data_IF_049035540872
#
_entry.id   IF_049035540872
#
_cell.length_a   1.000
_cell.length_b   1.000
_cell.length_c   1.000
_cell.angle_alpha   90.00
_cell.angle_beta   90.00
_cell.angle_gamma   90.00
#
_symmetry.space_group_name_H-M   'P 1'
#
loop_
_entity.id
_entity.type
_entity.pdbx_description
1 polymer ?
#
# COMPACT_ATOMS: atom_id res chain seq x y z
N UNK A 1 -15.40 -11.68 33.52
CA UNK A 1 -14.19 -11.03 31.97
C UNK A 1 -14.89 -11.42 30.85
N UNK A 2 -14.83 -9.94 30.26
CA UNK A 2 -15.37 -9.36 28.70
C UNK A 2 -15.23 -8.01 28.62
N UNK A 3 -14.09 -7.71 28.21
CA UNK A 3 -13.18 -6.58 28.08
C UNK A 3 -14.19 -5.71 27.19
N UNK A 4 -14.83 -5.51 26.68
CA UNK A 4 -15.41 -4.55 25.01
C UNK A 4 -14.22 -3.46 24.85
N UNK A 5 -13.63 -3.35 24.17
CA UNK A 5 -12.73 -1.98 23.81
C UNK A 5 -13.71 -1.24 22.83
N UNK A 6 -14.34 -0.03 23.72
CA UNK A 6 -14.85 0.66 22.91
C UNK A 6 -13.82 1.64 21.93
N UNK A 7 -14.27 1.68 20.51
CA UNK A 7 -14.03 1.93 19.41
C UNK A 7 -14.19 3.38 19.18
N UNK A 8 -13.48 4.36 19.37
CA UNK A 8 -13.52 5.50 19.24
C UNK A 8 -13.98 6.34 17.75
N UNK A 9 -15.52 6.68 18.21
CA UNK A 9 -15.92 7.37 16.77
C UNK A 9 -15.16 8.40 16.32
N UNK A 10 -14.81 8.54 14.68
CA UNK A 10 -14.12 9.33 14.56
C UNK A 10 -14.78 10.80 14.55
N UNK A 11 -14.36 11.77 15.19
CA UNK A 11 -14.66 13.36 15.05
C UNK A 11 -14.70 14.09 13.95
N UNK A 12 -15.99 13.63 12.99
CA UNK A 12 -16.01 14.39 11.57
C UNK A 12 -16.14 15.67 11.63
N UNK A 13 -15.75 16.62 13.11
CA UNK A 13 -15.69 18.26 13.01
C UNK A 13 -14.38 18.64 12.94
N UNK A 14 -13.14 17.80 12.72
CA UNK A 14 -11.94 18.61 12.60
C UNK A 14 -11.99 18.90 11.04
N UNK A 15 -12.30 20.15 10.92
CA UNK A 15 -12.02 21.18 9.80
C UNK A 15 -10.86 21.12 8.77
N UNK A 16 -11.16 20.26 7.88
CA UNK A 16 -10.13 19.86 6.48
C UNK A 16 -9.73 20.91 5.82
N UNK A 17 -8.75 21.57 5.49
CA UNK A 17 -8.24 22.96 5.16
C UNK A 17 -9.00 22.47 3.39
N UNK A 18 -9.70 24.06 2.94
CA UNK A 18 -11.03 23.67 1.76
C UNK A 18 -10.05 22.95 0.71
N UNK A 19 -10.26 22.01 0.52
CA UNK A 19 -10.58 21.87 -1.15
C UNK A 19 -11.86 21.84 -1.43
N UNK A 20 -11.89 22.23 -2.80
CA UNK A 20 -12.84 22.72 -3.54
C UNK A 20 -14.11 21.58 -3.95
N UNK A 21 -14.46 20.74 -2.60
CA UNK A 21 -15.65 20.09 -2.68
C UNK A 21 -17.11 20.02 -3.41
N UNK A 22 -17.22 19.54 -4.03
CA UNK A 22 -18.56 19.84 -4.69
C UNK A 22 -19.46 18.51 -4.47
N UNK A 23 -20.96 18.94 -3.53
CA UNK A 23 -21.58 17.45 -3.14
C UNK A 23 -22.26 16.96 -4.36
N UNK A 24 -22.38 15.41 -4.20
CA UNK A 24 -22.70 14.73 -5.48
C UNK A 24 -23.33 13.73 -5.31
N UNK A 25 -24.88 13.68 -5.90
CA UNK A 25 -25.57 12.33 -5.43
C UNK A 25 -25.62 11.23 -6.86
N UNK A 26 -25.22 10.07 -6.36
CA UNK A 26 -24.92 8.79 -7.42
C UNK A 26 -26.37 8.17 -7.26
N UNK A 27 -27.25 7.43 -8.89
CA UNK A 27 -28.15 6.34 -8.54
C UNK A 27 -26.90 5.21 -9.47
N UNK A 28 -27.24 4.09 -8.53
CA UNK A 28 -26.45 2.50 -8.57
C UNK A 28 -27.51 1.98 -8.90
N UNK A 29 -27.37 1.08 -9.97
CA UNK A 29 -28.46 -0.28 -9.64
C UNK A 29 -27.06 -1.48 -8.85
N UNK A 30 -28.16 -1.51 -7.48
CA UNK A 30 -27.16 -2.48 -5.98
C UNK A 30 -27.02 -3.88 -6.90
N UNK A 31 -27.56 -4.21 -7.91
CA UNK A 31 -27.78 -5.58 -8.58
C UNK A 31 -26.20 -5.97 -9.43
N UNK A 32 -25.59 -4.87 -9.72
CA UNK A 32 -24.20 -4.51 -10.37
C UNK A 32 -22.96 -4.03 -9.32
N UNK A 33 -23.24 -4.47 -8.11
CA UNK A 33 -22.25 -4.38 -7.23
C UNK A 33 -20.99 -4.96 -7.16
N UNK A 34 -20.84 -5.72 -7.80
CA UNK A 34 -19.39 -6.46 -8.34
C UNK A 34 -18.69 -6.06 -9.15
N UNK A 35 -19.83 -5.98 -10.60
CA UNK A 35 -19.21 -5.49 -11.65
C UNK A 35 -18.56 -3.63 -11.26
N UNK A 36 -19.27 -3.13 -10.36
CA UNK A 36 -19.02 -1.60 -9.71
C UNK A 36 -17.64 -1.90 -9.59
N UNK A 37 -17.50 -2.23 -8.64
CA UNK A 37 -15.75 -3.29 -8.14
C UNK A 37 -14.69 -3.43 -8.87
N UNK A 38 -15.20 -3.88 -9.50
CA UNK A 38 -14.46 -4.46 -10.92
C UNK A 38 -13.72 -3.51 -11.56
N UNK A 39 -14.62 -2.52 -11.96
CA UNK A 39 -14.28 -1.27 -12.89
C UNK A 39 -13.65 0.01 -11.72
N UNK A 40 -13.84 -0.31 -10.34
CA UNK A 40 -13.33 0.81 -9.74
C UNK A 40 -11.86 0.04 -9.25
N UNK A 41 -11.42 -1.32 -9.36
CA UNK A 41 -10.36 -2.12 -9.31
C UNK A 41 -9.49 -2.01 -10.27
N UNK A 42 -9.75 -1.81 -11.75
CA UNK A 42 -9.00 -1.30 -13.04
C UNK A 42 -8.92 0.02 -12.68
N UNK A 43 -9.40 0.82 -12.50
CA UNK A 43 -9.04 2.17 -12.35
C UNK A 43 -7.87 2.65 -11.73
N UNK A 44 -8.72 2.13 -10.20
CA UNK A 44 -7.51 2.42 -8.98
C UNK A 44 -6.75 1.30 -8.75
N UNK A 45 -7.07 0.63 -9.33
CA UNK A 45 -5.86 -1.08 -8.58
C UNK A 45 -4.48 -0.55 -8.49
N UNK A 46 -3.86 0.04 -10.27
CA UNK A 46 -2.65 0.36 -10.85
C UNK A 46 -2.31 1.11 -9.53
N UNK A 47 -3.26 2.31 -9.41
CA UNK A 47 -2.74 3.69 -8.66
C UNK A 47 -2.30 3.05 -7.03
N UNK A 48 -2.94 2.40 -6.86
CA UNK A 48 -2.95 1.84 -5.13
C UNK A 48 -2.10 0.71 -5.02
N UNK A 49 -1.59 0.03 -6.12
CA UNK A 49 -0.63 -1.60 -5.83
C UNK A 49 0.51 -1.08 -6.59
N UNK A 50 0.65 -0.30 -7.69
CA UNK A 50 1.43 0.07 -8.37
C UNK A 50 1.57 -1.22 -9.72
N UNK A 51 3.00 -1.81 -10.00
CA UNK A 51 2.98 -3.16 -10.87
C UNK A 51 3.70 -4.08 -10.09
N UNK A 52 3.48 -5.01 -10.64
CA UNK A 52 4.34 -6.11 -10.14
C UNK A 52 5.85 -6.19 -9.87
N UNK A 53 6.69 -6.62 -8.80
CA UNK A 53 8.03 -5.81 -8.68
C UNK A 53 8.81 -7.12 -8.50
N UNK A 54 8.26 -7.95 -7.99
CA UNK A 54 9.08 -9.50 -7.86
C UNK A 54 8.17 -10.56 -7.18
N UNK A 55 8.16 -11.72 -8.06
CA UNK A 55 7.40 -12.98 -7.05
C UNK A 55 8.78 -13.71 -6.47
N UNK A 56 9.75 -13.72 -6.62
CA UNK A 56 11.03 -14.61 -6.28
C UNK A 56 12.33 -13.82 -5.63
N UNK A 57 13.18 -14.49 -5.35
CA UNK A 57 14.43 -14.01 -4.61
C UNK A 57 15.47 -13.50 -5.93
N UNK A 58 15.58 -13.64 -7.10
CA UNK A 58 16.06 -13.36 -7.93
C UNK A 58 15.72 -12.44 -8.58
N UNK A 59 14.22 -12.69 -8.99
CA UNK A 59 13.25 -11.06 -9.80
C UNK A 59 13.70 -10.11 -8.60
N UNK A 60 13.64 -10.41 -7.13
CA UNK A 60 13.80 -9.20 -6.08
C UNK A 60 15.00 -8.87 -6.32
N UNK A 61 15.97 -9.36 -6.45
CA UNK A 61 17.12 -9.07 -6.96
C UNK A 61 17.41 -8.07 -7.90
N UNK A 62 17.21 -8.77 -8.86
CA UNK A 62 17.42 -7.80 -10.78
C UNK A 62 16.21 -6.82 -10.13
N UNK A 63 15.50 -6.59 -9.68
CA UNK A 63 14.72 -5.21 -9.33
C UNK A 63 15.42 -4.30 -8.53
N UNK A 64 15.78 -4.38 -7.38
CA UNK A 64 16.54 -3.71 -6.97
C UNK A 64 18.18 -3.44 -7.73
N UNK A 65 18.90 -4.09 -8.66
CA UNK A 65 20.11 -3.66 -9.35
C UNK A 65 19.39 -2.75 -10.51
N UNK A 66 18.33 -2.88 -10.90
CA UNK A 66 17.77 -2.42 -11.68
C UNK A 66 17.49 -0.94 -11.94
N UNK A 67 16.44 -0.88 -10.32
CA UNK A 67 15.85 0.53 -9.89
C UNK A 67 16.94 1.41 -8.83
N UNK A 68 18.07 0.76 -8.06
CA UNK A 68 18.44 1.55 -7.48
C UNK A 68 20.10 1.03 -7.55
N UNK A 69 20.67 0.54 -8.44
CA UNK A 69 21.73 0.08 -8.94
C UNK A 69 22.65 -0.81 -7.77
N UNK A 70 21.50 -1.60 -6.78
CA UNK A 70 22.31 -2.19 -6.17
C UNK A 70 22.48 -3.75 -6.40
N UNK A 71 23.88 -3.79 -6.01
CA UNK A 71 23.97 -5.47 -5.93
C UNK A 71 23.84 -6.11 -4.42
N UNK A 72 22.68 -6.65 -4.71
CA UNK A 72 22.21 -7.39 -2.87
C UNK A 72 22.85 -8.66 -2.34
N UNK A 73 24.00 -9.26 -3.63
CA UNK A 73 24.60 -10.19 -3.43
C UNK A 73 25.29 -10.37 -3.18
N UNK A 74 26.30 -8.75 -3.15
CA UNK A 74 27.83 -8.07 -3.01
C UNK A 74 27.98 -7.84 -1.61
N UNK A 75 28.45 -6.03 -1.86
CA UNK A 75 28.51 -5.22 -0.63
C UNK A 75 27.05 -4.54 0.01
N UNK A 76 26.06 -5.66 0.18
CA UNK A 76 24.54 -4.99 0.41
C UNK A 76 24.99 -5.61 2.37
N UNK A 77 25.05 -4.64 2.84
CA UNK A 77 24.72 -5.00 4.35
C UNK A 77 23.57 -3.79 5.06
N UNK A 78 23.68 -4.06 6.76
CA UNK A 78 22.73 -3.83 7.42
C UNK A 78 23.14 -2.08 7.83
N UNK A 79 21.86 -1.06 7.42
CA UNK A 79 22.60 0.18 7.87
C UNK A 79 22.63 0.62 6.34
N UNK A 80 22.65 -0.02 4.82
CA UNK A 80 22.69 0.25 3.65
C UNK A 80 21.03 0.97 3.08
N UNK A 81 21.08 2.56 2.08
CA UNK A 81 20.74 2.24 1.61
C UNK A 81 19.17 1.29 1.54
N UNK A 82 17.74 1.22 1.01
CA UNK A 82 17.04 -0.16 0.82
C UNK A 82 17.36 -1.53 1.76
N UNK A 83 18.15 -1.58 2.70
CA UNK A 83 18.58 -2.81 3.06
C UNK A 83 17.68 -3.23 3.92
N UNK A 84 16.67 -2.94 4.82
CA UNK A 84 15.51 -3.32 5.63
C UNK A 84 14.29 -3.66 4.37
N UNK A 85 13.92 -2.54 3.25
CA UNK A 85 13.16 -2.71 2.48
C UNK A 85 13.41 -4.18 1.56
N UNK A 86 14.40 -4.35 1.33
CA UNK A 86 14.86 -5.45 0.66
C UNK A 86 14.82 -6.65 1.49
N UNK A 87 14.98 -6.66 2.75
CA UNK A 87 14.85 -7.78 3.69
C UNK A 87 13.13 -7.92 4.18
N UNK A 88 12.37 -6.92 3.92
CA UNK A 88 11.13 -7.34 4.37
C UNK A 88 10.40 -7.87 2.91
N UNK A 89 10.75 -7.03 1.94
CA UNK A 89 10.41 -7.95 0.71
C UNK A 89 10.75 -9.23 0.18
N UNK A 90 12.10 -9.37 0.73
CA UNK A 90 12.68 -11.10 0.52
C UNK A 90 11.82 -11.89 1.68
N UNK A 91 11.37 -11.55 2.82
CA UNK A 91 10.52 -12.31 3.87
C UNK A 91 9.22 -12.31 3.57
N UNK A 92 8.50 -11.15 2.98
CA UNK A 92 7.46 -11.48 1.65
C UNK A 92 7.13 -12.61 0.98
N UNK A 93 8.22 -12.56 0.27
CA UNK A 93 8.08 -13.98 -1.27
C UNK A 93 8.44 -14.88 -0.51
N UNK A 94 9.26 -15.07 0.66
CA UNK A 94 9.39 -16.48 1.70
C UNK A 94 8.26 -16.59 2.38
N UNK A 95 7.20 -16.05 2.51
CA UNK A 95 5.86 -16.28 2.94
C UNK A 95 4.90 -16.57 1.63
N UNK A 96 5.32 -16.43 0.35
CA UNK A 96 4.59 -16.58 -0.96
C UNK A 96 3.58 -15.70 -1.40
N UNK A 97 4.40 -14.23 -0.95
CA UNK A 97 3.72 -13.30 -1.43
C UNK A 97 4.23 -12.53 -2.90
N UNK A 98 3.73 -11.56 -3.75
CA UNK A 98 4.00 -11.33 -4.44
C UNK A 98 4.42 -9.31 -4.24
N UNK A 99 5.62 -8.93 -4.08
CA UNK A 99 6.30 -7.58 -4.38
C UNK A 99 5.49 -6.87 -5.19
N UNK A 100 5.18 -5.59 -5.25
CA UNK A 100 4.39 -4.74 -6.28
C UNK A 100 5.28 -3.26 -5.76
N UNK A 101 5.36 -2.95 -6.80
CA UNK A 101 6.27 -1.51 -6.50
C UNK A 101 5.35 0.27 -7.35
N UNK A 102 4.90 0.70 -6.48
CA UNK A 102 4.46 2.09 -7.15
C UNK A 102 4.53 3.31 -6.48
N UNK A 103 4.56 4.67 -6.99
CA UNK A 103 4.61 5.72 -6.28
C UNK A 103 3.30 6.59 -6.18
N UNK A 104 3.01 6.79 -4.70
CA UNK A 104 1.79 8.09 -4.74
C UNK A 104 2.66 9.35 -4.22
N UNK A 105 2.49 10.53 -4.53
CA UNK A 105 3.28 11.49 -3.66
C UNK A 105 2.44 11.90 -2.43
N UNK A 106 2.98 12.06 -1.55
CA UNK A 106 2.43 12.47 -0.36
C UNK A 106 1.84 14.32 -0.13
N UNK A 107 2.51 14.32 -1.09
CA UNK A 107 2.17 15.95 -0.63
C UNK A 107 1.01 16.86 -0.99
N UNK A 108 -0.31 16.83 0.22
CA UNK A 108 -1.25 17.57 -0.11
C UNK A 108 -2.16 16.71 -0.68
N UNK A 109 -1.88 15.40 -0.93
CA UNK A 109 -2.71 14.73 -1.80
C UNK A 109 -3.87 13.80 -1.02
N UNK A 110 -5.31 13.93 -1.27
CA UNK A 110 -6.39 13.00 -0.55
C UNK A 110 -6.13 11.48 -1.04
N UNK A 111 -5.40 10.91 -2.36
CA UNK A 111 -5.46 9.29 -2.62
C UNK A 111 -3.67 8.73 -1.29
N UNK A 112 -2.95 9.82 -1.40
CA UNK A 112 -1.97 9.43 -0.03
C UNK A 112 -2.58 8.76 0.96
N UNK A 113 -3.47 9.75 1.43
CA UNK A 113 -4.19 9.29 2.92
C UNK A 113 -5.39 8.40 2.49
N UNK A 114 -5.83 8.52 1.40
CA UNK A 114 -6.71 6.89 0.89
C UNK A 114 -5.66 5.93 0.90
N UNK A 115 -4.50 5.90 0.69
CA UNK A 115 -3.44 4.53 0.36
C UNK A 115 -3.23 4.12 1.86
N UNK A 116 -3.04 5.10 2.63
CA UNK A 116 -1.92 4.65 3.51
C UNK A 116 -4.08 3.93 4.85
N UNK A 117 -5.04 4.36 4.30
CA UNK A 117 -6.06 4.06 5.17
C UNK A 117 -6.34 2.99 4.22
N UNK A 118 -6.44 2.64 2.87
CA UNK A 118 -6.51 1.36 2.21
C UNK A 118 -5.91 0.17 2.85
N UNK A 119 -4.40 0.56 2.77
CA UNK A 119 -3.41 -0.39 3.26
C UNK A 119 -3.57 -1.23 4.81
N UNK A 120 -3.57 -0.34 5.30
CA UNK A 120 -3.65 -0.35 7.12
C UNK A 120 -4.99 -1.27 7.20
N UNK A 121 -6.24 -1.00 6.56
CA UNK A 121 -7.12 -1.34 6.94
C UNK A 121 -7.19 -3.26 6.17
N UNK A 122 -6.35 -3.28 5.05
CA UNK A 122 -5.83 -4.66 4.58
C UNK A 122 -5.15 -5.57 5.31
N UNK A 123 -3.73 -5.04 5.56
CA UNK A 123 -2.92 -5.23 6.67
C UNK A 123 -3.84 -5.81 7.92
N UNK A 124 -4.29 -5.34 8.66
CA UNK A 124 -5.18 -4.98 9.54
C UNK A 124 -6.16 -6.54 9.61
N UNK A 125 -6.80 -6.65 8.08
CA UNK A 125 -8.41 -7.76 8.26
C UNK A 125 -7.65 -8.95 7.88
N UNK A 126 -6.33 -8.61 7.00
CA UNK A 126 -5.59 -10.20 6.54
C UNK A 126 -4.15 -10.16 6.83
N UNK A 127 -3.70 -10.28 7.58
CA UNK A 127 -2.62 -10.28 7.81
C UNK A 127 -1.11 -11.21 7.48
N UNK A 128 -2.07 -12.23 6.91
CA UNK A 128 -1.52 -13.15 6.12
C UNK A 128 -1.23 -13.13 4.74
N UNK A 129 -1.76 -12.01 4.17
CA UNK A 129 -2.10 -11.72 2.69
C UNK A 129 -1.77 -10.41 2.31
N UNK A 130 -1.21 -9.42 3.15
CA UNK A 130 -1.05 -8.12 2.88
C UNK A 130 0.15 -7.74 3.55
N UNK A 131 1.11 -6.97 3.11
CA UNK A 131 2.19 -6.27 4.58
C UNK A 131 2.55 -4.89 3.33
N UNK A 132 2.22 -3.85 4.17
CA UNK A 132 2.95 -2.81 3.46
C UNK A 132 4.61 -2.66 4.05
N UNK A 133 5.18 -2.66 2.53
CA UNK A 133 6.61 -2.77 3.02
C UNK A 133 7.42 -1.00 2.94
N UNK A 134 7.49 -0.46 4.03
CA UNK A 134 7.84 0.80 4.80
C UNK A 134 9.10 1.57 3.69
N UNK A 135 8.97 1.32 1.97
CA UNK A 135 10.20 2.60 1.43
C UNK A 135 10.10 3.84 1.82
N UNK A 136 9.79 3.85 2.67
CA UNK A 136 10.15 6.18 3.53
C UNK A 136 11.55 6.01 3.51
N UNK A 137 12.33 6.36 3.61
CA UNK A 137 13.44 7.08 4.22
C UNK A 137 12.50 7.78 5.27
N UNK A 138 13.16 7.73 6.48
CA UNK A 138 12.20 8.57 7.43
C UNK A 138 12.12 10.01 7.03
N UNK A 139 11.19 11.00 7.61
CA UNK A 139 11.20 12.31 7.41
C UNK A 139 12.04 12.89 8.09
#
# INVERSE_FOLDING_TARGET
>A
MQNKKKWKKLDLTKEIPSTHGSSYLLARDAKLEECQKDILYELLGPVFFGKKAAETEEELAAFFGEQYGIDVRGDFYEGDEHYEDYREAQQAIAEGMVVYEGSIEFDENVLAELAEQLWDRMEQQRKSSFRKINTLLEE
#
